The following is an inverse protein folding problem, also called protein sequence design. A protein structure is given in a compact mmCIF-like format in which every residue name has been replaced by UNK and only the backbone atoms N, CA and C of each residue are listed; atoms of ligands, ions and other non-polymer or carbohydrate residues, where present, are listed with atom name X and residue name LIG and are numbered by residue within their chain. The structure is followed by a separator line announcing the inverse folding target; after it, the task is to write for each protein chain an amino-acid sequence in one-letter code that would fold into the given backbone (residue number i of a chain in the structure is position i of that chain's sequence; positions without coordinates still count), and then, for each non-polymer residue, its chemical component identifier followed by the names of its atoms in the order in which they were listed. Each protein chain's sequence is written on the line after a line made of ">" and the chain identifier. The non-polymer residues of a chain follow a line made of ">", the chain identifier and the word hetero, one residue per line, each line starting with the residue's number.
data_IF_071799760212
#
_entry.id   IF_071799760212
#
_cell.length_a   1.000
_cell.length_b   1.000
_cell.length_c   1.000
_cell.angle_alpha   90.00
_cell.angle_beta   90.00
_cell.angle_gamma   90.00
#
_symmetry.space_group_name_H-M   'P 1'
#
loop_
_entity.id
_entity.type
_entity.pdbx_description
1 polymer ?
#
# COMPACT_ATOMS: atom_id res chain seq x y z
N UNK A 1 47.47 27.25 -0.87
CA UNK A 1 45.70 26.91 -0.25
C UNK A 1 44.84 26.69 -1.67
N UNK A 2 45.04 26.61 -2.85
CA UNK A 2 44.22 26.18 -4.22
C UNK A 2 44.87 24.79 -4.46
N UNK A 3 45.21 23.85 -3.71
CA UNK A 3 45.57 22.72 -3.77
C UNK A 3 45.11 21.81 -2.98
N UNK A 4 44.60 22.38 -1.79
CA UNK A 4 44.29 22.22 -0.78
C UNK A 4 42.35 22.10 -0.88
N UNK A 5 41.79 23.17 -1.29
CA UNK A 5 40.61 23.34 -1.87
C UNK A 5 39.63 22.27 -2.91
N UNK A 6 41.04 22.08 -3.97
CA UNK A 6 40.68 21.13 -4.84
C UNK A 6 40.36 19.69 -4.87
N UNK A 7 41.04 19.19 -3.35
CA UNK A 7 41.31 17.67 -3.36
C UNK A 7 39.91 17.41 -2.22
N UNK A 8 39.23 18.71 -1.52
CA UNK A 8 38.19 18.53 -0.56
C UNK A 8 37.16 18.59 -1.61
N UNK A 9 37.17 19.12 -2.93
CA UNK A 9 35.84 19.19 -3.79
C UNK A 9 36.01 17.78 -4.72
N UNK A 10 36.99 17.03 -4.75
CA UNK A 10 36.96 16.00 -5.32
C UNK A 10 36.35 14.54 -4.27
N UNK A 11 36.70 14.72 -2.83
CA UNK A 11 36.35 14.06 -1.98
C UNK A 11 34.73 13.83 -2.09
N UNK A 12 34.22 15.51 -2.12
CA UNK A 12 32.73 15.76 -1.80
C UNK A 12 31.63 14.81 -3.08
N UNK A 13 32.70 14.82 -4.09
CA UNK A 13 32.10 13.87 -4.85
C UNK A 13 32.02 12.48 -5.16
N UNK A 14 33.35 12.19 -4.77
CA UNK A 14 33.04 10.32 -4.61
C UNK A 14 32.38 10.36 -3.36
N UNK A 15 31.57 10.77 -2.57
CA UNK A 15 30.47 10.36 -1.43
C UNK A 15 29.10 10.32 -1.93
N UNK A 16 28.86 11.23 -3.12
CA UNK A 16 27.82 11.16 -3.57
C UNK A 16 27.29 10.32 -5.03
N UNK A 17 28.40 9.12 -4.84
CA UNK A 17 28.35 8.34 -6.31
C UNK A 17 27.81 6.77 -5.84
N UNK A 18 28.04 6.86 -3.98
CA UNK A 18 27.85 5.75 -3.44
C UNK A 18 26.23 5.03 -2.62
N UNK A 19 25.17 6.91 -3.05
CA UNK A 19 23.66 6.58 -2.51
C UNK A 19 23.13 6.32 -3.70
N UNK A 20 23.35 5.93 -4.54
CA UNK A 20 22.32 6.05 -5.63
C UNK A 20 21.85 4.39 -6.24
N UNK A 21 22.90 3.62 -5.71
CA UNK A 21 22.23 2.30 -6.77
C UNK A 21 21.51 1.40 -6.29
N UNK A 22 21.00 1.36 -4.71
CA UNK A 22 20.08 0.39 -4.32
C UNK A 22 18.60 -0.16 -4.64
N UNK A 23 18.40 0.88 -4.77
CA UNK A 23 16.64 0.93 -4.79
C UNK A 23 15.70 1.18 -6.23
N UNK A 24 16.46 1.04 -7.22
CA UNK A 24 16.28 1.03 -8.70
C UNK A 24 16.42 -0.34 -8.83
N UNK A 25 17.54 -1.01 -8.84
CA UNK A 25 17.39 -2.88 -9.08
C UNK A 25 16.16 -3.71 -8.46
N UNK A 26 15.79 -3.42 -7.33
CA UNK A 26 14.21 -3.64 -6.82
C UNK A 26 13.18 -4.07 -8.01
N UNK A 27 12.78 -2.54 -8.32
CA UNK A 27 11.68 -2.01 -8.45
C UNK A 27 11.94 -2.75 -10.34
N UNK A 28 12.79 -2.74 -10.97
CA UNK A 28 13.17 -2.85 -12.37
C UNK A 28 12.47 -4.46 -12.48
N UNK A 29 13.27 -5.63 -11.49
CA UNK A 29 12.96 -6.08 -11.35
C UNK A 29 11.49 -6.78 -11.01
N UNK A 30 10.76 -6.44 -10.06
CA UNK A 30 9.44 -6.32 -9.49
C UNK A 30 8.32 -5.88 -11.38
N UNK A 31 8.71 -5.14 -11.99
CA UNK A 31 8.14 -4.26 -12.74
C UNK A 31 8.25 -5.64 -14.05
N UNK A 32 9.47 -6.33 -14.04
CA UNK A 32 9.78 -7.10 -15.39
C UNK A 32 8.98 -8.28 -15.01
N UNK A 33 8.75 -9.19 -13.66
CA UNK A 33 7.84 -10.14 -13.22
C UNK A 33 6.79 -9.97 -13.59
N UNK A 34 6.25 -8.44 -13.35
CA UNK A 34 4.41 -7.93 -13.76
C UNK A 34 4.30 -7.65 -15.07
N UNK A 35 5.55 -7.66 -16.06
CA UNK A 35 4.70 -7.30 -17.45
C UNK A 35 5.12 -8.72 -17.87
N UNK A 36 5.79 -9.87 -17.11
CA UNK A 36 5.58 -11.52 -17.92
C UNK A 36 4.42 -11.68 -17.21
N UNK A 37 3.65 -11.73 -16.11
CA UNK A 37 2.73 -12.18 -15.56
C UNK A 37 1.05 -11.95 -16.76
N UNK A 38 0.55 -13.37 -17.13
CA UNK A 38 -0.60 -12.68 -17.72
C UNK A 38 -2.00 -11.68 -17.21
N UNK A 39 -2.90 -10.56 -18.13
CA UNK A 39 -3.25 -10.20 -17.42
C UNK A 39 -4.73 -10.23 -16.96
N UNK A 40 -4.38 -11.20 -15.98
CA UNK A 40 -5.94 -11.73 -14.88
C UNK A 40 -5.64 -11.37 -13.51
N UNK A 41 -6.64 -12.93 -12.69
CA UNK A 41 -6.64 -12.66 -11.43
C UNK A 41 -5.09 -13.02 -10.73
N UNK A 42 -3.93 -13.95 -11.60
CA UNK A 42 -2.70 -13.73 -10.94
C UNK A 42 -2.18 -12.80 -11.27
N UNK A 43 -2.12 -11.79 -12.01
CA UNK A 43 -1.62 -10.38 -12.06
C UNK A 43 -2.18 -9.47 -10.86
N UNK A 44 -3.23 -9.51 -10.40
CA UNK A 44 -4.05 -8.89 -9.52
C UNK A 44 -3.48 -9.23 -8.44
N UNK A 45 -3.42 -10.56 -7.66
CA UNK A 45 -2.65 -11.00 -6.77
C UNK A 45 -1.28 -10.55 -6.27
N UNK A 46 -0.50 -10.92 -7.37
CA UNK A 46 0.92 -10.52 -7.64
C UNK A 46 1.12 -9.03 -7.43
N UNK A 47 0.02 -8.15 -7.75
CA UNK A 47 0.60 -6.60 -7.53
C UNK A 47 -0.12 -6.29 -6.36
N UNK A 48 -1.35 -6.62 -6.17
CA UNK A 48 -1.97 -6.74 -4.44
C UNK A 48 -0.55 -7.19 -3.29
N UNK A 49 -0.38 -8.73 -3.83
CA UNK A 49 0.95 -8.60 -3.01
C UNK A 49 2.13 -8.06 -3.01
N UNK A 50 2.82 -7.23 -4.00
CA UNK A 50 3.91 -6.28 -3.75
C UNK A 50 2.86 -4.81 -3.03
N UNK A 51 1.95 -4.60 -2.99
CA UNK A 51 1.49 -3.76 -2.46
C UNK A 51 1.68 -4.04 -0.78
N UNK A 52 1.11 -5.18 0.01
CA UNK A 52 1.27 -5.71 1.09
C UNK A 52 3.17 -5.92 1.67
N UNK A 53 3.87 -6.18 0.73
CA UNK A 53 4.93 -6.61 1.24
C UNK A 53 5.82 -5.25 1.27
N UNK A 54 5.79 -4.75 0.62
CA UNK A 54 6.09 -3.02 0.47
C UNK A 54 5.33 -2.01 1.21
N UNK A 55 4.41 -1.93 1.95
CA UNK A 55 3.80 -1.25 2.86
C UNK A 55 5.19 -0.64 3.82
N UNK A 56 6.21 -1.28 4.65
CA UNK A 56 6.61 -0.33 5.29
C UNK A 56 7.89 -0.35 5.15
N UNK A 57 8.36 -1.27 4.24
CA UNK A 57 9.71 -1.09 3.28
C UNK A 57 9.89 0.24 2.47
N UNK A 58 8.87 0.40 1.66
CA UNK A 58 8.87 0.61 0.22
C UNK A 58 7.14 1.82 0.06
N UNK A 59 6.84 2.55 1.14
CA UNK A 59 5.50 3.11 0.34
C UNK A 59 5.31 3.95 -0.69
N UNK A 60 6.16 4.18 -1.05
CA UNK A 60 5.76 4.68 -2.50
C UNK A 60 5.49 3.98 -4.01
N UNK A 61 6.39 2.69 -3.40
CA UNK A 61 6.42 1.66 -4.15
C UNK A 61 5.16 0.40 -4.06
N UNK A 62 5.15 0.46 -2.52
CA UNK A 62 3.73 -0.61 -2.43
C UNK A 62 2.70 0.31 -2.76
N UNK A 63 2.06 1.73 -2.75
CA UNK A 63 0.47 2.60 -3.68
C UNK A 63 0.75 2.55 -5.02
N UNK A 64 1.92 2.20 -5.48
CA UNK A 64 2.32 2.37 -6.88
C UNK A 64 1.51 0.52 -7.81
N UNK A 65 1.85 -0.19 -7.04
CA UNK A 65 1.72 -1.40 -7.22
C UNK A 65 0.18 -1.79 -6.63
N UNK A 66 -0.17 -1.62 -5.38
CA UNK A 66 -1.90 -1.27 -5.08
C UNK A 66 -2.48 -0.67 -5.99
N UNK A 67 -2.40 0.68 -6.68
CA UNK A 67 -3.12 1.47 -7.51
C UNK A 67 -3.20 0.50 -8.95
N UNK A 68 -2.04 -0.84 -9.51
CA UNK A 68 -2.31 -0.75 -10.72
C UNK A 68 -3.03 -2.23 -10.31
N UNK A 69 -2.84 -2.86 -9.18
CA UNK A 69 -3.75 -3.68 -8.80
C UNK A 69 -5.52 -3.48 -8.65
N UNK A 70 -5.35 -1.95 -8.32
CA UNK A 70 -7.30 -2.36 -7.78
C UNK A 70 -7.58 -1.41 -9.37
N UNK A 71 -6.99 -0.92 -10.61
CA UNK A 71 -7.58 -0.96 -11.73
C UNK A 71 -7.61 -1.88 -12.41
N UNK A 72 -6.92 -2.60 -12.65
CA UNK A 72 -6.82 -4.47 -12.92
C UNK A 72 -7.90 -5.34 -12.61
N UNK A 73 -7.97 -5.55 -11.05
CA UNK A 73 -9.07 -5.66 -10.06
C UNK A 73 -10.54 -5.57 -10.92
N UNK A 74 -10.54 -4.26 -10.77
CA UNK A 74 -11.89 -3.46 -11.63
C UNK A 74 -11.94 -4.11 -12.99
N UNK A 75 -11.15 -3.48 -13.70
CA UNK A 75 -11.15 -4.03 -14.97
C UNK A 75 -11.80 -5.32 -15.64
N UNK A 76 -11.27 -6.58 -14.93
CA UNK A 76 -11.23 -8.32 -15.06
C UNK A 76 -12.34 -8.29 -14.28
N UNK A 77 -13.15 -7.33 -13.69
CA UNK A 77 -14.32 -8.14 -12.62
C UNK A 77 -13.84 -8.67 -11.55
N UNK A 78 -12.52 -8.79 -10.83
CA UNK A 78 -12.09 -9.64 -9.91
C UNK A 78 -12.41 -8.89 -8.68
N UNK A 79 -13.69 -9.33 -7.69
CA UNK A 79 -14.17 -8.61 -6.22
C UNK A 79 -13.32 -8.24 -5.29
N UNK A 80 -12.85 -10.09 -5.14
CA UNK A 80 -11.49 -10.49 -4.07
C UNK A 80 -10.35 -9.90 -4.22
N UNK A 81 -9.86 -9.63 -5.53
CA UNK A 81 -8.52 -8.48 -5.55
C UNK A 81 -8.50 -7.44 -5.12
N UNK A 82 -10.15 -7.29 -5.60
CA UNK A 82 -10.44 -5.71 -5.67
C UNK A 82 -10.34 -5.07 -3.89
N UNK A 83 -11.32 -5.85 -3.37
CA UNK A 83 -10.94 -5.74 -1.98
C UNK A 83 -9.66 -6.02 -0.98
N UNK A 84 -9.07 -7.13 -1.40
CA UNK A 84 -7.69 -7.21 -0.59
C UNK A 84 -6.80 -6.16 -0.91
N UNK A 85 -6.67 -5.44 -2.21
CA UNK A 85 -5.70 -4.13 -2.67
C UNK A 85 -6.47 -3.01 -1.98
N UNK A 86 -7.85 -2.60 -1.80
CA UNK A 86 -8.52 -1.46 -0.89
C UNK A 86 -7.77 -1.58 0.26
N UNK A 87 -7.93 -2.81 1.05
CA UNK A 87 -7.06 -3.07 2.37
C UNK A 87 -5.44 -2.47 2.49
N UNK A 88 -4.87 -3.11 1.69
CA UNK A 88 -3.93 -2.91 1.50
C UNK A 88 -3.37 -1.02 1.17
N UNK A 89 -3.78 -0.49 0.31
CA UNK A 89 -3.89 0.31 0.24
C UNK A 89 -4.79 1.79 0.97
N UNK A 90 -5.48 0.76 2.33
CA UNK A 90 -5.81 1.86 3.40
C UNK A 90 -4.91 1.82 4.35
N UNK A 91 -3.88 0.40 4.34
CA UNK A 91 -2.58 0.47 5.23
C UNK A 91 -1.50 1.47 4.86
N UNK A 92 -1.07 1.65 3.37
CA UNK A 92 -0.09 2.23 3.41
C UNK A 92 -0.25 3.51 2.36
N UNK A 93 -1.64 3.54 1.92
CA UNK A 93 -1.78 5.11 1.11
C UNK A 93 -2.81 6.02 2.60
N UNK A 94 -3.27 5.27 3.08
CA UNK A 94 -4.15 5.81 3.72
C UNK A 94 -3.68 6.10 5.84
N UNK A 95 -3.61 5.13 5.90
CA UNK A 95 -2.74 5.12 7.27
C UNK A 95 -0.73 5.84 7.62
N UNK A 96 -0.37 4.82 6.67
CA UNK A 96 1.41 5.67 6.87
C UNK A 96 1.42 6.72 6.07
N UNK A 97 0.65 6.90 5.00
CA UNK A 97 0.92 8.05 3.81
C UNK A 97 0.12 9.60 5.08
N UNK A 98 -0.51 9.30 6.15
CA UNK A 98 -1.53 10.01 6.80
C UNK A 98 -2.84 10.10 6.24
N UNK A 99 -3.00 9.80 4.70
CA UNK A 99 -4.56 10.25 4.15
C UNK A 99 -5.63 9.21 4.34
N UNK A 100 -6.20 9.93 6.00
CA UNK A 100 -7.18 9.28 6.46
C UNK A 100 -8.39 9.24 5.88
N UNK A 101 -9.13 10.78 4.95
CA UNK A 101 -10.02 10.34 4.16
C UNK A 101 -9.44 9.55 2.87
N UNK A 102 -8.97 9.31 2.41
CA UNK A 102 -8.63 8.35 1.58
C UNK A 102 -8.82 7.05 2.08
N UNK A 103 -7.89 6.43 2.88
CA UNK A 103 -8.20 5.49 3.66
C UNK A 103 -9.76 4.74 4.12
N UNK A 104 -10.73 6.14 4.37
CA UNK A 104 -12.20 5.45 5.13
C UNK A 104 -12.37 5.69 3.47
N UNK A 105 -12.46 6.26 2.80
CA UNK A 105 -13.01 6.04 1.19
C UNK A 105 -12.58 4.43 0.86
N UNK A 106 -11.56 3.76 0.79
CA UNK A 106 -11.01 2.25 0.54
C UNK A 106 -11.57 1.48 1.21
N UNK A 107 -12.18 1.90 2.71
CA UNK A 107 -12.74 1.03 4.04
C UNK A 107 -14.29 0.96 3.45
N UNK A 108 -15.03 1.70 3.08
CA UNK A 108 -15.97 2.24 2.81
C UNK A 108 -16.41 1.05 1.48
N UNK A 109 -15.19 1.40 0.28
CA UNK A 109 -15.64 0.13 -0.97
C UNK A 109 -14.85 -0.85 -0.27
N UNK A 110 -14.45 -1.36 0.52
CA UNK A 110 -13.74 -2.85 0.87
C UNK A 110 -15.15 -3.62 1.71
N UNK A 111 -15.71 -2.51 2.63
CA UNK A 111 -17.00 -2.77 3.13
C UNK A 111 -18.15 -3.45 2.58
N UNK A 112 -18.02 -2.94 1.21
CA UNK A 112 -19.41 -3.05 0.46
C UNK A 112 -19.02 -4.69 -0.18
N UNK A 113 -17.97 -4.61 -0.89
CA UNK A 113 -17.68 -5.76 -1.33
C UNK A 113 -17.09 -7.05 -0.14
N UNK A 114 -16.98 -7.21 1.00
CA UNK A 114 -17.14 -7.61 2.13
C UNK A 114 -18.08 -8.29 1.83
N UNK A 115 -19.39 -7.66 2.41
CA UNK A 115 -20.81 -7.71 2.39
C UNK A 115 -21.69 -8.62 1.38
N UNK A 116 -21.26 -8.15 0.20
CA UNK A 116 -21.19 -8.75 -1.29
C UNK A 116 -21.34 -10.18 -1.30
N UNK A 117 -19.47 -10.31 -1.07
CA UNK A 117 -18.92 -11.78 -1.05
C UNK A 117 -18.92 -12.38 0.15
N UNK A 118 -20.22 -12.13 1.27
CA UNK A 118 -19.99 -12.97 2.20
C UNK A 118 -18.85 -13.14 2.88
N UNK A 119 -18.06 -12.52 3.03
CA UNK A 119 -16.54 -12.30 3.79
C UNK A 119 -16.32 -11.98 5.13
N UNK A 120 -17.11 -12.89 5.56
CA UNK A 120 -16.77 -11.99 6.88
C UNK A 120 -15.16 -11.91 8.32
N UNK A 121 -14.51 -12.97 7.28
CA UNK A 121 -13.00 -12.41 7.80
C UNK A 121 -12.20 -11.09 6.98
N UNK A 122 -12.47 -10.48 6.62
CA UNK A 122 -12.53 -9.73 5.60
C UNK A 122 -13.34 -8.28 6.40
N UNK A 123 -14.58 -8.35 6.42
CA UNK A 123 -15.73 -7.42 6.95
C UNK A 123 -14.69 -6.97 8.36
N UNK A 124 -14.47 -7.97 9.01
CA UNK A 124 -13.81 -7.99 10.48
C UNK A 124 -12.34 -7.28 10.34
N UNK A 125 -11.59 -7.37 9.59
CA UNK A 125 -10.37 -6.14 8.84
C UNK A 125 -10.90 -4.87 8.46
N UNK A 126 -11.91 -4.87 7.80
CA UNK A 126 -12.33 -4.04 7.22
C UNK A 126 -12.88 -2.74 8.35
N UNK A 127 -13.18 -3.28 9.50
CA UNK A 127 -14.06 -2.52 11.01
C UNK A 127 -12.82 -2.39 11.69
N UNK A 128 -11.54 -3.10 11.80
CA UNK A 128 -10.39 -2.82 12.05
C UNK A 128 -9.83 -1.74 11.62
N UNK A 129 -9.92 -1.73 10.46
CA UNK A 129 -8.91 -0.73 9.53
C UNK A 129 -9.86 0.77 9.77
N UNK A 130 -11.19 0.88 10.26
CA UNK A 130 -12.24 2.29 10.53
C UNK A 130 -11.40 2.41 11.84
N UNK A 131 -11.23 1.60 13.05
CA UNK A 131 -11.13 1.99 14.24
C UNK A 131 -9.53 2.20 14.06
N UNK A 132 -8.60 1.93 13.61
CA UNK A 132 -6.91 2.12 13.27
C UNK A 132 -7.51 3.55 12.97
N UNK A 133 -8.03 3.83 11.58
CA UNK A 133 -7.76 5.53 11.41
C UNK A 133 -8.61 6.41 12.26
N UNK A 134 -10.07 5.89 12.40
CA UNK A 134 -10.46 6.91 13.65
C UNK A 134 -9.57 7.12 14.81
N UNK A 135 -8.48 6.30 15.51
CA UNK A 135 -7.68 6.43 16.66
C UNK A 135 -6.66 7.38 16.32
N UNK A 136 -5.99 7.24 14.91
CA UNK A 136 -5.20 7.89 14.48
C UNK A 136 -5.67 9.61 13.96
N UNK A 137 -7.08 9.54 14.14
CA UNK A 137 -7.38 10.50 14.22
C UNK A 137 -7.95 11.70 15.45
N UNK A 138 -7.94 10.71 16.25
CA UNK A 138 -8.06 11.18 17.75
C UNK A 138 -9.52 10.85 18.23
N UNK A 139 -10.32 10.51 17.37
CA UNK A 139 -11.66 10.31 17.33
C UNK A 139 -12.11 8.73 17.94
N UNK A 140 -11.31 9.03 19.32
CA UNK A 140 -11.60 7.67 20.08
C UNK A 140 -12.52 7.02 20.17
N UNK A 141 -14.38 7.71 20.77
CA UNK A 141 -15.15 6.47 20.30
C UNK A 141 -15.90 5.82 19.27
N UNK A 142 -15.37 6.57 18.26
CA UNK A 142 -15.42 5.81 16.67
C UNK A 142 -14.79 5.06 16.75
N UNK A 143 -13.97 5.04 17.45
CA UNK A 143 -12.76 4.02 17.19
C UNK A 143 -13.24 2.83 17.51
N UNK A 144 -13.44 2.85 19.17
CA UNK A 144 -14.22 1.98 19.81
C UNK A 144 -15.65 1.33 19.22
N UNK A 145 -16.50 2.18 18.97
CA UNK A 145 -17.70 1.79 18.12
C UNK A 145 -17.09 0.93 16.90
N UNK A 146 -16.31 1.51 15.94
CA UNK A 146 -15.61 0.19 14.63
C UNK A 146 -15.04 -1.35 15.61
N UNK A 147 -14.17 -0.85 16.70
CA UNK A 147 -13.65 -2.25 17.06
C UNK A 147 -14.55 -3.23 17.47
N UNK A 148 -15.53 -2.64 18.35
CA UNK A 148 -17.10 -3.12 19.21
C UNK A 148 -17.66 -4.05 17.91
N UNK A 149 -17.61 -3.34 16.70
CA UNK A 149 -18.35 -3.80 15.46
C UNK A 149 -17.52 -5.36 15.17
N UNK A 150 -16.36 -5.14 14.87
CA UNK A 150 -15.30 -6.21 14.64
C UNK A 150 -15.42 -7.39 15.43
N UNK A 151 -15.31 -7.05 16.96
CA UNK A 151 -15.54 -8.12 17.69
C UNK A 151 -16.98 -9.32 17.87
N UNK A 152 -17.88 -8.31 17.15
CA UNK A 152 -19.42 -9.14 17.27
C UNK A 152 -19.60 -10.10 16.12
N UNK A 153 -18.60 -9.88 14.78
CA UNK A 153 -18.85 -11.27 13.45
C UNK A 153 -18.20 -12.37 13.76
#
# INVERSE_FOLDING_TARGET
>A
MQKLTLTLLLLFACLSISIGQDQSSSLDSLENTVKNTPSDSSKVELLAKFCFDLCYSDVENAIYFGKKALKLSRKINYPLGELKTLMYLTSSEGILQGNFELGLKYLEQAEKLAIQLDKKDWLLKVYNGFGVIYNYKGITIKALEYYLLALKL
#
